data_IF_845450421472
#
_entry.id   IF_845450421472
#
_cell.length_a   1.000
_cell.length_b   1.000
_cell.length_c   1.000
_cell.angle_alpha   90.00
_cell.angle_beta   90.00
_cell.angle_gamma   90.00
#
_symmetry.space_group_name_H-M   'P 1'
#
loop_
_entity.id
_entity.type
_entity.pdbx_description
1 polymer ?
#
# COMPACT_ATOMS: atom_id res chain seq x y z
N UNK A 1 7.47 -12.80 -13.43
CA UNK A 1 7.73 -11.49 -12.88
C UNK A 1 7.06 -10.98 -11.14
N UNK A 2 7.98 -11.18 -10.76
CA UNK A 2 7.64 -10.66 -9.21
C UNK A 2 7.33 -9.65 -8.70
N UNK A 3 6.15 -8.40 -8.60
CA UNK A 3 6.08 -7.51 -7.97
C UNK A 3 6.12 -7.68 -6.76
N UNK A 4 7.09 -6.61 -6.30
CA UNK A 4 7.73 -6.84 -4.80
C UNK A 4 6.28 -5.54 -3.93
N UNK A 5 5.27 -6.13 -2.86
CA UNK A 5 4.28 -5.54 -2.36
C UNK A 5 5.39 -5.08 -1.12
N UNK A 6 4.64 -3.89 -0.38
CA UNK A 6 4.78 -3.50 1.03
C UNK A 6 3.58 -2.44 1.35
N UNK A 7 3.54 -2.99 2.76
CA UNK A 7 2.67 -1.87 3.28
C UNK A 7 3.22 -0.72 4.20
N UNK A 8 3.31 0.48 4.03
CA UNK A 8 3.63 1.50 4.83
C UNK A 8 2.97 2.04 6.30
N UNK A 9 3.19 1.99 7.29
CA UNK A 9 1.94 2.44 8.04
C UNK A 9 2.65 3.94 8.32
N UNK A 10 1.73 4.80 8.19
CA UNK A 10 1.77 6.22 8.44
C UNK A 10 1.16 6.57 9.93
N UNK A 11 1.95 7.52 9.99
CA UNK A 11 1.44 8.81 11.55
C UNK A 11 0.36 9.55 10.69
N UNK A 12 -0.51 10.44 11.74
CA UNK A 12 -0.77 11.42 11.65
C UNK A 12 -0.48 12.53 11.02
N UNK A 13 0.44 13.03 10.60
CA UNK A 13 0.99 13.54 9.56
C UNK A 13 1.31 12.84 8.37
N UNK A 14 1.47 11.82 8.20
CA UNK A 14 1.26 10.72 6.67
C UNK A 14 2.64 10.67 6.67
N UNK A 15 3.65 10.40 7.57
CA UNK A 15 4.93 9.99 7.58
C UNK A 15 5.03 8.71 7.53
N UNK A 16 5.96 8.27 6.99
CA UNK A 16 6.41 6.42 7.27
C UNK A 16 6.98 6.05 8.47
N UNK A 17 6.50 5.57 9.70
CA UNK A 17 6.46 5.38 10.28
C UNK A 17 7.35 3.66 9.93
N UNK A 18 6.33 2.56 9.51
CA UNK A 18 7.32 1.71 9.18
C UNK A 18 6.79 0.96 7.88
N UNK A 19 7.73 0.62 7.35
CA UNK A 19 7.72 -0.68 6.05
C UNK A 19 7.36 -1.79 6.25
N UNK A 20 6.36 -2.67 6.04
CA UNK A 20 5.94 -4.30 6.24
C UNK A 20 5.82 -5.06 4.97
N UNK A 21 6.92 -5.88 3.97
CA UNK A 21 6.90 -6.04 3.09
C UNK A 21 6.13 -7.64 3.48
N UNK A 22 5.24 -8.00 2.10
CA UNK A 22 4.21 -8.74 2.36
C UNK A 22 4.19 -10.10 2.03
N UNK A 23 5.15 -10.42 1.89
CA UNK A 23 6.07 -11.79 1.42
C UNK A 23 6.56 -12.66 3.22
N UNK A 24 6.54 -11.73 3.94
CA UNK A 24 7.27 -11.90 5.18
C UNK A 24 6.66 -12.30 6.49
N UNK A 25 5.78 -11.70 6.77
CA UNK A 25 5.49 -11.75 7.81
C UNK A 25 3.79 -11.06 8.23
N UNK A 26 2.71 -12.18 7.68
CA UNK A 26 1.39 -11.54 7.86
C UNK A 26 0.42 -11.99 9.42
N UNK A 27 1.59 -12.07 9.97
CA UNK A 27 0.95 -12.30 11.25
C UNK A 27 1.44 -11.11 12.17
N UNK A 28 2.87 -10.81 12.30
CA UNK A 28 3.62 -9.79 12.62
C UNK A 28 2.41 -8.06 11.78
N UNK A 29 2.10 -8.40 11.07
CA UNK A 29 1.17 -7.58 10.51
C UNK A 29 0.32 -6.99 10.95
N UNK A 30 -0.60 -7.47 11.33
CA UNK A 30 -1.88 -7.64 11.82
C UNK A 30 -1.74 -7.18 13.32
N UNK A 31 -0.67 -8.11 14.06
CA UNK A 31 -0.38 -7.44 15.39
C UNK A 31 0.18 -6.05 15.06
N UNK A 32 0.87 -5.52 14.59
CA UNK A 32 1.10 -4.46 13.91
C UNK A 32 0.13 -3.40 13.97
N UNK A 33 -0.61 -3.47 13.21
CA UNK A 33 -2.24 -2.85 12.80
C UNK A 33 -2.49 -2.21 14.25
N UNK A 34 -3.45 -3.61 14.55
CA UNK A 34 -4.30 -3.57 15.82
C UNK A 34 -3.63 -3.03 16.85
N UNK A 35 -2.19 -2.37 17.04
CA UNK A 35 -1.69 -1.72 18.07
C UNK A 35 -1.78 -0.05 17.47
N UNK A 36 -1.89 0.33 16.65
CA UNK A 36 -1.80 1.47 16.20
C UNK A 36 -3.21 2.01 16.15
N UNK A 37 -4.17 2.28 16.83
CA UNK A 37 -5.64 2.87 16.74
C UNK A 37 -5.68 3.96 15.59
N UNK A 38 -6.63 3.74 14.40
CA UNK A 38 -6.62 5.16 13.90
C UNK A 38 -5.58 5.32 12.60
N UNK A 39 -4.88 4.41 12.30
CA UNK A 39 -3.82 4.50 11.24
C UNK A 39 -3.77 4.52 9.99
N UNK A 40 -3.13 5.08 9.08
CA UNK A 40 -3.12 5.50 7.93
C UNK A 40 -2.26 4.33 6.94
N UNK A 41 -2.30 3.84 6.16
CA UNK A 41 -1.78 2.81 5.59
C UNK A 41 -1.50 3.16 3.93
N UNK A 42 0.21 3.32 3.79
CA UNK A 42 0.14 3.18 2.30
C UNK A 42 0.49 1.77 1.36
N UNK A 43 0.02 0.79 0.46
CA UNK A 43 -0.06 0.54 -0.73
C UNK A 43 1.64 1.11 -1.21
N UNK A 44 2.48 -0.08 -1.59
CA UNK A 44 3.93 0.49 -2.24
C UNK A 44 3.83 -0.87 -3.18
N UNK A 45 3.83 -0.52 -4.41
CA UNK A 45 3.97 -1.67 -5.09
C UNK A 45 5.38 -1.12 -6.26
N UNK A 46 6.32 -2.36 -6.07
CA UNK A 46 7.59 -1.86 -6.98
C UNK A 46 7.46 -3.03 -8.01
N UNK A 47 7.96 -2.61 -9.37
CA UNK A 47 8.00 -3.34 -10.32
C UNK A 47 9.18 -3.43 -11.16
N UNK A 48 9.49 -4.14 -11.62
CA UNK A 48 10.60 -3.96 -12.52
C UNK A 48 10.85 -2.45 -13.48
N UNK A 49 12.06 -1.55 -13.53
CA UNK A 49 12.49 -0.79 -13.71
C UNK A 49 11.99 -0.66 -15.84
N UNK A 50 11.74 -1.32 -15.96
CA UNK A 50 11.55 -1.37 -17.53
C UNK A 50 10.28 -1.60 -17.72
N UNK A 51 9.34 -1.68 -17.06
CA UNK A 51 7.91 -1.46 -16.87
C UNK A 51 7.15 -0.35 -16.54
N UNK A 52 5.97 -0.21 -17.14
CA UNK A 52 4.91 1.36 -16.71
C UNK A 52 4.84 1.48 -14.83
N UNK A 53 4.91 2.32 -14.52
CA UNK A 53 4.08 2.23 -13.28
C UNK A 53 2.59 3.00 -13.13
N UNK A 54 1.84 2.71 -14.94
CA UNK A 54 0.43 3.08 -14.50
C UNK A 54 -0.03 1.70 -14.29
N UNK A 55 -1.09 2.14 -13.66
CA UNK A 55 -1.94 0.62 -13.06
C UNK A 55 -2.89 -0.03 -14.30
N UNK A 56 -2.80 -0.96 -14.04
CA UNK A 56 -3.54 -1.94 -14.56
C UNK A 56 -5.12 -2.50 -13.96
N UNK A 57 -6.09 -2.94 -14.91
CA UNK A 57 -6.90 -3.67 -13.77
C UNK A 57 -6.99 -4.13 -12.40
N UNK A 58 -5.64 -5.36 -12.58
CA UNK A 58 -5.19 -5.83 -11.38
C UNK A 58 -4.91 -5.20 -10.23
N UNK A 59 -4.32 -3.95 -10.49
CA UNK A 59 -3.64 -3.01 -9.48
C UNK A 59 -5.10 -2.41 -8.90
N UNK A 60 -5.68 -2.15 -9.31
CA UNK A 60 -7.24 -1.78 -9.08
C UNK A 60 -7.66 -2.36 -8.07
N UNK A 61 -8.09 -3.58 -8.86
CA UNK A 61 -8.95 -4.88 -7.64
C UNK A 61 -8.12 -5.03 -6.31
N UNK A 62 -6.29 -5.19 -6.83
CA UNK A 62 -5.77 -5.10 -5.35
C UNK A 62 -6.44 -3.95 -4.35
N UNK A 63 -6.26 -2.72 -5.19
CA UNK A 63 -6.14 -1.04 -4.05
C UNK A 63 -7.53 -1.73 -3.64
N UNK A 64 -8.67 -1.47 -4.32
CA UNK A 64 -9.82 -1.84 -3.59
C UNK A 64 -10.22 -3.27 -2.59
N UNK A 65 -9.17 -4.11 -3.25
CA UNK A 65 -9.56 -4.96 -1.75
C UNK A 65 -8.87 -5.17 -0.58
N UNK A 66 -7.77 -4.50 -1.03
CA UNK A 66 -7.04 -3.79 0.53
C UNK A 66 -8.04 -2.61 1.29
N UNK A 67 -7.92 -1.91 0.55
CA UNK A 67 -8.98 -0.83 1.23
C UNK A 67 -10.14 -1.42 2.04
N UNK A 68 -10.87 -2.20 1.37
CA UNK A 68 -12.00 -2.94 2.01
C UNK A 68 -11.56 -3.86 3.23
N UNK A 69 -10.49 -4.68 3.00
CA UNK A 69 -10.02 -5.37 4.39
C UNK A 69 -9.50 -4.43 5.50
N UNK A 70 -9.29 -3.06 5.34
CA UNK A 70 -8.55 -2.31 6.47
C UNK A 70 -9.92 -1.74 6.96
N UNK A 71 -10.98 -1.79 6.55
CA UNK A 71 -12.14 -0.76 6.97
C UNK A 71 -12.83 -1.25 8.29
N UNK A 72 -12.97 -2.91 8.51
CA UNK A 72 -13.64 -3.43 9.72
C UNK A 72 -12.00 -3.29 11.04
N UNK A 73 -10.84 -2.62 10.52
CA UNK A 73 -9.74 -2.28 11.70
C UNK A 73 -10.06 -1.01 11.83
N UNK A 74 -10.74 -0.44 11.57
CA UNK A 74 -10.84 0.89 11.44
C UNK A 74 -9.31 2.00 10.66
N UNK A 75 -8.93 1.70 9.90
CA UNK A 75 -8.06 1.55 8.95
C UNK A 75 -8.54 2.19 7.53
N UNK A 76 -7.61 3.43 7.22
CA UNK A 76 -7.42 3.64 6.06
C UNK A 76 -6.76 3.65 5.12
N UNK A 77 -6.85 3.47 3.78
CA UNK A 77 -6.05 3.18 2.52
C UNK A 77 -5.73 4.75 2.31
N UNK A 78 -4.18 5.36 2.65
CA UNK A 78 -3.90 7.14 2.24
C UNK A 78 -3.48 6.72 0.84
N UNK A 79 -2.67 5.60 0.77
CA UNK A 79 -2.54 5.50 -1.02
C UNK A 79 -1.97 4.02 -1.58
N UNK A 80 -2.10 4.34 -2.80
CA UNK A 80 -1.58 3.02 -3.39
C UNK A 80 -0.52 3.89 -4.52
N UNK A 81 0.69 3.58 -4.67
CA UNK A 81 2.01 3.99 -4.74
C UNK A 81 2.43 2.62 -5.79
N UNK A 82 2.59 3.12 -6.95
CA UNK A 82 3.42 1.90 -7.59
C UNK A 82 4.75 2.31 -8.44
N UNK A 83 5.83 1.91 -8.12
CA UNK A 83 7.05 2.23 -9.22
C UNK A 83 7.52 1.50 -10.02
N UNK A 84 8.65 2.08 -10.74
CA UNK A 84 9.21 1.38 -12.29
C UNK A 84 10.26 2.35 -12.08
N UNK A 85 11.47 2.19 -11.61
CA UNK A 85 12.69 2.98 -11.70
C UNK A 85 12.31 3.97 -10.62
N UNK A 86 12.38 5.38 -11.50
CA UNK A 86 12.44 6.69 -10.92
C UNK A 86 11.31 7.12 -11.27
N UNK A 87 10.31 6.36 -11.56
CA UNK A 87 8.46 6.88 -12.29
C UNK A 87 8.09 6.46 -11.12
N UNK A 88 6.94 6.85 -10.77
CA UNK A 88 6.36 6.51 -9.83
C UNK A 88 4.62 6.96 -10.15
N UNK A 89 3.76 6.08 -10.16
CA UNK A 89 2.45 6.34 -9.96
C UNK A 89 1.78 6.38 -8.34
N UNK A 90 0.51 7.26 -8.37
CA UNK A 90 -0.12 7.65 -7.05
C UNK A 90 -1.70 7.67 -7.56
N UNK A 91 -2.28 6.76 -6.62
CA UNK A 91 -3.57 6.50 -6.71
C UNK A 91 -4.16 7.61 -6.25
N UNK A 92 -4.12 8.17 -5.00
CA UNK A 92 -4.44 9.61 -4.75
C UNK A 92 -4.70 10.74 -5.39
N UNK A 93 -3.45 11.10 -6.10
CA UNK A 93 -2.78 12.06 -6.35
C UNK A 93 -4.24 11.99 -7.83
N UNK A 94 -4.26 10.78 -8.50
CA UNK A 94 -5.35 10.30 -9.52
C UNK A 94 -6.25 10.42 -9.41
N UNK A 95 -7.25 10.87 -8.26
CA UNK A 95 -8.76 10.78 -7.78
C UNK A 95 -9.02 9.14 -8.00
N UNK A 96 -7.83 7.78 -7.58
CA UNK A 96 -8.37 6.56 -8.08
C UNK A 96 -8.97 5.69 -6.88
N UNK A 97 -8.75 6.34 -5.53
CA UNK A 97 -8.97 5.92 -3.99
C UNK A 97 -10.43 6.23 -3.67
#
# INVERSE_FOLDING_TARGET
MTDQLALAILDGEWRPQRLLTLRQDWHGLLYHLLRDEGSWVALIQRRDIHMSPLPCWRDVALTRTVARSLRPLDMMLADHVIHAGEMRFSFRAAGLL
#
